data_IF_787366029867
#
_entry.id   IF_787366029867
#
_cell.length_a   1.000
_cell.length_b   1.000
_cell.length_c   1.000
_cell.angle_alpha   90.00
_cell.angle_beta   90.00
_cell.angle_gamma   90.00
#
_symmetry.space_group_name_H-M   'P 1'
#
loop_
_entity.id
_entity.type
_entity.pdbx_description
1 polymer ?
#
# COMPACT_ATOMS: atom_id res chain seq x y z
N UNK A 1 -4.27 -6.02 2.79
CA UNK A 1 -3.77 -6.45 1.35
C UNK A 1 -3.20 -5.18 0.69
N UNK A 2 -4.19 -4.08 -0.03
CA UNK A 2 -3.09 -3.12 -0.93
C UNK A 2 -1.94 -2.65 -0.11
N UNK A 3 -2.09 -2.59 1.66
CA UNK A 3 -1.05 -2.30 2.20
C UNK A 3 0.34 -3.10 1.96
N UNK A 4 -0.32 -4.26 2.04
CA UNK A 4 1.04 -5.58 1.65
C UNK A 4 1.77 -5.21 0.37
N UNK A 5 0.91 -5.28 -0.58
CA UNK A 5 1.54 -4.70 -1.56
C UNK A 5 2.66 -3.61 -1.26
N UNK A 6 2.53 -2.22 -1.02
CA UNK A 6 3.37 -1.44 -0.87
C UNK A 6 4.33 -1.71 0.18
N UNK A 7 4.24 -2.86 1.65
CA UNK A 7 4.83 -3.08 2.67
C UNK A 7 5.91 -4.02 1.98
N UNK A 8 5.67 -4.44 0.71
CA UNK A 8 6.79 -5.80 0.35
C UNK A 8 7.91 -4.92 -0.79
N UNK A 9 7.34 -3.95 -1.13
CA UNK A 9 8.30 -2.84 -1.94
C UNK A 9 9.39 -2.28 -0.86
N UNK A 10 10.57 -2.51 -1.56
CA UNK A 10 11.70 -2.47 -0.58
C UNK A 10 12.22 -1.10 -0.19
N UNK A 11 11.59 -0.22 -1.12
CA UNK A 11 11.90 1.07 -1.19
C UNK A 11 10.70 2.16 -0.34
N UNK A 12 9.59 1.44 0.02
CA UNK A 12 8.99 1.77 1.16
C UNK A 12 9.52 2.24 2.40
N UNK A 13 9.39 3.47 2.30
CA UNK A 13 9.34 4.18 4.26
C UNK A 13 8.61 3.97 5.01
N UNK A 14 7.65 4.84 5.20
CA UNK A 14 6.60 4.85 5.88
C UNK A 14 5.06 4.55 4.75
N UNK A 15 3.86 4.38 5.54
CA UNK A 15 2.70 4.29 5.00
C UNK A 15 1.72 4.99 6.28
N UNK A 16 0.96 6.12 5.71
CA UNK A 16 -0.24 6.61 6.42
C UNK A 16 -1.75 6.03 5.76
N UNK A 17 -2.53 5.40 6.31
CA UNK A 17 -3.52 4.99 6.54
C UNK A 17 -5.03 6.37 6.59
N UNK A 18 -5.41 6.04 6.14
CA UNK A 18 -6.85 7.22 6.54
C UNK A 18 -6.42 8.43 7.26
N UNK A 19 -5.36 8.97 5.87
CA UNK A 19 -4.90 10.74 6.11
C UNK A 19 -5.74 11.45 6.10
N UNK A 20 -6.13 12.38 7.11
CA UNK A 20 -7.06 13.68 6.87
C UNK A 20 -6.86 14.70 5.69
N UNK A 21 -7.52 14.79 5.16
CA UNK A 21 -7.56 16.12 4.04
C UNK A 21 -7.57 17.20 4.60
N UNK A 22 -6.51 17.82 4.95
CA UNK A 22 -6.68 19.24 5.68
C UNK A 22 -7.91 20.29 4.75
N UNK A 23 -9.03 20.81 5.93
CA UNK A 23 -9.84 22.11 4.88
C UNK A 23 -8.98 23.49 4.72
N UNK A 24 -7.81 23.58 5.47
CA UNK A 24 -7.10 24.71 5.48
C UNK A 24 -5.69 24.23 4.86
N UNK A 25 -5.01 25.07 3.92
CA UNK A 25 -3.44 25.28 3.40
C UNK A 25 -3.05 24.35 5.36
N UNK A 26 -2.07 23.44 4.48
CA UNK A 26 -1.24 22.67 5.72
C UNK A 26 0.16 22.14 5.32
N UNK A 27 1.10 21.81 6.43
CA UNK A 27 2.19 21.79 5.56
C UNK A 27 2.49 20.50 5.07
N UNK A 28 3.47 20.09 3.96
CA UNK A 28 3.87 18.62 3.17
C UNK A 28 3.82 17.44 4.33
N UNK A 29 3.41 16.45 4.04
CA UNK A 29 3.90 15.06 4.97
C UNK A 29 5.27 15.11 4.95
N UNK A 30 6.00 15.23 3.95
CA UNK A 30 7.60 15.36 4.39
C UNK A 30 8.55 16.34 4.80
N UNK A 31 7.38 17.51 5.60
CA UNK A 31 8.33 18.31 6.18
C UNK A 31 8.79 18.15 7.14
N UNK A 32 10.33 17.96 7.28
CA UNK A 32 10.55 17.57 8.58
C UNK A 32 10.82 16.40 9.10
N UNK A 33 10.43 15.38 7.83
CA UNK A 33 11.30 13.97 7.50
C UNK A 33 12.68 13.95 7.78
N UNK A 34 13.76 13.09 8.59
CA UNK A 34 15.20 12.97 8.44
C UNK A 34 15.75 12.91 7.21
N UNK A 35 14.95 12.34 5.98
CA UNK A 35 15.47 12.14 5.02
C UNK A 35 15.16 13.82 3.95
N UNK A 36 14.22 14.69 4.20
CA UNK A 36 14.24 15.66 3.65
C UNK A 36 15.15 16.86 5.12
N UNK A 37 15.87 16.81 4.71
CA UNK A 37 16.60 17.30 5.60
C UNK A 37 17.38 18.46 4.61
N UNK A 38 17.19 19.98 4.71
CA UNK A 38 17.39 21.06 4.16
C UNK A 38 16.65 21.12 2.80
N UNK A 39 15.21 20.36 2.64
CA UNK A 39 14.40 20.55 1.25
C UNK A 39 13.45 21.76 2.01
N UNK A 40 12.63 22.25 1.15
CA UNK A 40 11.40 22.45 1.27
C UNK A 40 9.99 22.47 0.56
N UNK A 41 9.36 20.78 0.63
CA UNK A 41 8.35 20.34 -0.05
C UNK A 41 7.38 21.98 -0.27
N UNK A 42 6.60 22.14 -0.97
CA UNK A 42 5.21 23.29 -1.28
C UNK A 42 4.23 22.39 0.01
N UNK A 43 3.57 23.14 0.26
CA UNK A 43 2.74 22.87 1.86
C UNK A 43 1.65 22.24 0.66
N UNK A 44 0.68 21.41 0.93
CA UNK A 44 -0.76 21.28 0.72
C UNK A 44 -2.00 22.40 0.66
N UNK A 45 -2.65 22.95 -0.39
CA UNK A 45 -3.79 23.62 -0.61
C UNK A 45 -4.78 22.80 0.10
N UNK A 46 -5.62 23.98 1.12
CA UNK A 46 -6.94 23.50 1.50
C UNK A 46 -7.55 23.23 0.73
N UNK A 47 -8.50 21.88 1.71
CA UNK A 47 -9.69 20.92 0.57
C UNK A 47 -10.80 22.27 0.06
N UNK A 48 -10.96 22.99 1.45
CA UNK A 48 -11.69 24.12 1.02
C UNK A 48 -11.91 25.54 -0.33
N UNK A 49 -10.09 25.46 -0.02
CA UNK A 49 -9.54 26.50 -1.24
C UNK A 49 -10.33 25.36 -2.81
N UNK A 50 -9.52 24.44 -3.00
CA UNK A 50 -9.70 23.33 -4.10
C UNK A 50 -11.26 23.10 -4.28
N UNK A 51 -12.17 22.92 -3.08
CA UNK A 51 -13.59 22.91 -3.75
C UNK A 51 -14.16 24.24 -4.47
N UNK A 52 -13.86 25.18 -3.80
CA UNK A 52 -13.95 26.43 -4.65
C UNK A 52 -14.30 26.37 -6.25
N UNK A 53 -12.58 26.22 -6.17
CA UNK A 53 -11.86 26.21 -7.34
C UNK A 53 -12.24 25.29 -8.64
N UNK A 54 -12.67 24.01 -7.72
CA UNK A 54 -13.72 22.80 -9.35
C UNK A 54 -14.69 22.40 -8.94
N UNK A 55 -15.71 23.62 -8.18
CA UNK A 55 -16.83 24.19 -8.23
C UNK A 55 -17.42 22.35 -7.40
N UNK A 56 -16.74 22.32 -6.48
CA UNK A 56 -17.31 21.27 -5.45
C UNK A 56 -18.05 21.42 -3.90
N UNK A 57 -19.41 21.05 -3.96
CA UNK A 57 -19.40 21.95 -2.74
C UNK A 57 -19.46 21.20 -1.33
N UNK A 58 -18.10 21.87 -0.83
CA UNK A 58 -17.42 21.04 0.39
C UNK A 58 -18.81 20.88 1.28
N UNK A 59 -18.70 19.25 1.76
CA UNK A 59 -19.96 19.07 2.75
C UNK A 59 -19.07 19.77 4.29
N UNK A 60 -20.50 20.08 5.29
CA UNK A 60 -20.41 20.69 6.67
C UNK A 60 -20.76 19.85 7.24
N UNK A 61 -20.35 19.52 8.57
CA UNK A 61 -21.28 18.71 9.64
C UNK A 61 -21.04 19.78 11.09
N UNK A 62 -22.11 19.84 11.50
CA UNK A 62 -22.23 20.04 12.90
C UNK A 62 -22.00 19.80 13.75
N UNK A 63 -21.17 20.40 14.72
CA UNK A 63 -20.08 20.08 15.67
C UNK A 63 -20.93 20.53 16.79
N UNK A 64 -20.71 19.95 18.30
CA UNK A 64 -21.49 20.65 19.36
C UNK A 64 -20.06 20.69 20.70
N UNK A 65 -20.03 21.73 20.90
CA UNK A 65 -18.62 21.95 21.55
C UNK A 65 -18.61 21.66 22.76
N UNK A 66 -18.40 21.46 23.94
CA UNK A 66 -18.24 21.39 25.49
C UNK A 66 -19.23 21.87 26.15
N UNK A 67 -19.31 23.24 25.82
CA UNK A 67 -20.41 24.20 26.30
C UNK A 67 -21.90 24.40 25.95
N UNK A 68 -22.11 23.04 24.81
CA UNK A 68 -23.04 23.02 23.54
C UNK A 68 -23.55 23.78 22.88
N UNK A 69 -22.78 24.76 22.38
CA UNK A 69 -22.81 25.50 21.45
C UNK A 69 -22.37 24.50 20.01
N UNK A 70 -23.35 24.84 18.81
CA UNK A 70 -23.24 24.00 18.11
C UNK A 70 -23.05 24.98 16.90
N UNK A 71 -21.86 24.70 15.91
CA UNK A 71 -20.75 25.24 15.17
C UNK A 71 -20.73 24.31 14.07
N UNK A 72 -21.09 25.11 12.64
CA UNK A 72 -20.45 24.22 11.71
C UNK A 72 -18.80 24.02 11.08
N UNK A 73 -18.68 22.86 10.89
CA UNK A 73 -17.60 22.41 10.40
C UNK A 73 -17.09 22.11 9.40
N UNK A 74 -16.04 22.05 8.72
CA UNK A 74 -15.77 21.53 7.50
C UNK A 74 -15.73 19.80 7.73
N UNK A 75 -16.33 19.33 6.69
CA UNK A 75 -16.44 17.41 6.86
C UNK A 75 -15.29 17.51 6.74
N UNK A 76 -14.11 16.62 7.40
CA UNK A 76 -13.07 15.93 7.09
C UNK A 76 -12.83 14.80 6.45
N UNK A 77 -12.73 14.94 5.37
CA UNK A 77 -12.12 13.97 3.95
C UNK A 77 -10.89 12.96 4.26
N UNK A 78 -11.22 11.72 3.87
CA UNK A 78 -10.00 10.95 4.41
C UNK A 78 -8.92 10.60 2.76
N UNK A 79 -7.64 10.63 2.79
CA UNK A 79 -7.48 9.88 1.55
C UNK A 79 -7.31 8.04 2.48
N UNK A 80 -7.13 6.73 1.67
CA UNK A 80 -7.23 6.16 1.68
C UNK A 80 -5.79 5.74 2.65
N UNK A 81 -4.27 5.35 1.27
CA UNK A 81 -3.38 5.29 1.60
C UNK A 81 -2.00 6.21 1.31
N UNK A 82 -1.19 7.15 1.83
CA UNK A 82 -0.25 7.76 1.75
C UNK A 82 0.73 6.86 1.95
N UNK A 83 2.42 6.96 0.80
CA UNK A 83 2.69 6.16 0.88
C UNK A 83 3.77 6.49 0.97
N UNK A 84 5.21 6.69 1.40
CA UNK A 84 6.60 7.50 1.35
C UNK A 84 7.81 6.67 1.01
N UNK A 85 8.10 7.15 -0.13
CA UNK A 85 9.14 6.19 -1.07
C UNK A 85 10.59 6.98 -1.08
N UNK A 86 11.38 5.82 -0.77
CA UNK A 86 12.84 6.14 -1.17
C UNK A 86 13.29 6.49 -2.87
N UNK A 87 13.70 7.22 -3.26
CA UNK A 87 14.04 7.57 -4.65
C UNK A 87 15.42 6.83 -4.62
N UNK A 88 15.76 6.65 -5.73
CA UNK A 88 17.33 5.98 -6.41
C UNK A 88 18.23 7.44 -6.25
N UNK A 89 18.08 8.51 -6.21
CA UNK A 89 18.37 9.89 -6.05
C UNK A 89 18.82 10.31 -4.77
N UNK A 90 17.93 9.13 -4.18
CA UNK A 90 18.54 9.67 -2.58
C UNK A 90 17.17 10.92 -1.76
N UNK A 91 16.31 11.50 -3.04
CA UNK A 91 15.57 12.23 -1.92
C UNK A 91 13.95 11.44 -2.04
N UNK A 92 13.31 11.43 -0.53
CA UNK A 92 11.89 10.87 -0.86
C UNK A 92 10.66 11.82 -1.26
N UNK A 93 10.08 10.91 -1.72
CA UNK A 93 8.87 11.43 -1.98
C UNK A 93 7.67 10.81 -1.29
N UNK A 94 6.13 11.03 -2.10
CA UNK A 94 5.25 10.60 -1.55
C UNK A 94 4.23 10.13 -2.90
N UNK A 95 3.32 8.92 -2.77
CA UNK A 95 2.23 8.84 -3.61
C UNK A 95 1.20 8.55 -2.79
N UNK A 96 0.04 9.04 -3.20
CA UNK A 96 -0.98 8.66 -2.55
C UNK A 96 -2.14 7.58 -3.32
N UNK A 97 -2.34 6.74 -2.68
CA UNK A 97 -3.37 5.47 -3.08
C UNK A 97 -4.73 5.80 -2.95
N UNK A 98 -5.74 6.34 -3.87
CA UNK A 98 -6.77 6.04 -3.52
C UNK A 98 -7.66 4.96 -4.04
N UNK A 99 -8.29 4.10 -2.97
CA UNK A 99 -8.45 2.51 -2.95
C UNK A 99 -9.94 2.24 -3.25
N UNK A 100 -10.09 1.28 -3.86
CA UNK A 100 -11.62 0.74 -4.30
C UNK A 100 -12.02 -0.66 -4.30
N UNK A 101 -12.80 -1.55 -3.66
CA UNK A 101 -12.96 -2.59 -4.66
C UNK A 101 -12.43 -3.22 -6.05
N UNK A 102 -13.21 -2.62 -6.72
CA UNK A 102 -13.34 -1.90 -7.89
C UNK A 102 -13.62 -1.53 -9.05
N UNK A 103 -12.71 -1.02 -10.47
CA UNK A 103 -11.83 0.20 -10.93
C UNK A 103 -13.53 0.96 -11.17
N UNK A 104 -14.64 0.56 -11.35
CA UNK A 104 -15.48 1.52 -11.46
C UNK A 104 -16.55 2.13 -10.52
N UNK A 105 -15.91 2.16 -9.42
CA UNK A 105 -16.14 2.40 -8.09
C UNK A 105 -15.83 3.88 -7.92
N UNK A 106 -14.45 4.08 -8.71
CA UNK A 106 -14.39 5.81 -8.68
C UNK A 106 -15.02 6.81 -10.06
N UNK A 107 -15.65 5.61 -10.70
CA UNK A 107 -16.60 6.97 -11.39
C UNK A 107 -17.85 6.58 -11.16
N UNK A 108 -18.34 5.68 -10.28
CA UNK A 108 -20.08 5.31 -9.84
C UNK A 108 -20.33 4.89 -7.99
N UNK A 109 -20.93 5.99 -7.83
CA UNK A 109 -21.41 5.08 -6.39
C UNK A 109 -22.31 3.94 -6.79
N UNK A 110 -21.92 3.07 -6.06
CA UNK A 110 -22.72 1.94 -5.78
C UNK A 110 -24.24 1.85 -6.33
N UNK A 111 -24.31 1.49 -7.56
CA UNK A 111 -25.57 1.25 -8.20
C UNK A 111 -26.41 1.24 -7.58
N UNK A 112 -27.31 1.81 -6.80
CA UNK A 112 -28.97 1.43 -6.06
C UNK A 112 -29.72 1.24 -7.78
N UNK A 113 -30.79 0.49 -7.67
CA UNK A 113 -31.66 -0.13 -8.83
C UNK A 113 -32.71 0.55 -8.85
N UNK A 114 -32.87 1.00 -7.07
CA UNK A 114 -33.82 1.66 -7.16
C UNK A 114 -33.63 3.43 -7.35
N UNK A 115 -32.66 3.79 -7.90
CA UNK A 115 -32.89 5.61 -8.05
C UNK A 115 -32.60 5.88 -9.40
N UNK A 116 -33.40 6.58 -9.56
CA UNK A 116 -34.13 7.24 -10.85
C UNK A 116 -32.45 7.63 -11.80
N UNK A 117 -32.54 7.55 -12.93
CA UNK A 117 -31.62 8.03 -13.77
C UNK A 117 -30.86 9.65 -13.56
N UNK A 118 -31.87 10.54 -13.19
CA UNK A 118 -31.00 12.10 -12.92
C UNK A 118 -30.47 11.68 -11.11
N UNK A 119 -30.91 10.60 -10.61
CA UNK A 119 -30.23 10.61 -9.57
C UNK A 119 -28.92 10.02 -9.60
N UNK A 120 -28.75 8.85 -10.26
CA UNK A 120 -27.44 7.97 -10.66
C UNK A 120 -26.30 9.77 -11.44
N UNK A 121 -27.29 10.63 -12.22
CA UNK A 121 -26.00 11.16 -12.83
C UNK A 121 -25.59 12.08 -11.51
N UNK A 122 -26.34 12.86 -10.93
CA UNK A 122 -26.12 13.29 -9.67
C UNK A 122 -25.02 12.87 -9.15
N UNK A 123 -25.56 11.62 -8.29
CA UNK A 123 -24.58 10.56 -7.76
C UNK A 123 -23.02 10.35 -8.56
N UNK A 124 -22.63 10.24 -9.66
CA UNK A 124 -21.61 10.07 -10.59
C UNK A 124 -20.76 11.51 -10.63
N UNK A 125 -21.50 12.80 -10.95
CA UNK A 125 -20.37 13.97 -10.94
C UNK A 125 -20.27 14.09 -9.48
N UNK A 126 -21.07 13.97 -8.63
CA UNK A 126 -20.60 13.92 -7.07
C UNK A 126 -19.02 13.06 -6.99
N UNK A 127 -19.27 11.57 -7.43
CA UNK A 127 -18.00 11.03 -7.10
C UNK A 127 -16.86 11.57 -7.90
N UNK A 128 -17.03 11.59 -8.90
CA UNK A 128 -15.69 12.61 -9.69
C UNK A 128 -15.59 13.93 -8.92
N UNK A 129 -16.06 14.66 -8.47
CA UNK A 129 -15.90 15.67 -8.37
C UNK A 129 -14.96 15.34 -6.70
N UNK A 130 -15.67 14.73 -6.48
CA UNK A 130 -14.85 14.25 -4.71
C UNK A 130 -13.58 13.34 -5.09
N UNK A 131 -13.15 12.47 -6.18
CA UNK A 131 -12.36 12.27 -6.99
C UNK A 131 -11.44 13.24 -6.98
N UNK A 132 -11.70 14.02 -7.80
CA UNK A 132 -10.88 15.40 -8.42
C UNK A 132 -10.30 16.16 -7.41
N UNK A 133 -11.27 16.37 -6.23
CA UNK A 133 -10.73 16.96 -5.29
C UNK A 133 -9.64 16.58 -4.24
N UNK A 134 -9.88 15.19 -4.29
CA UNK A 134 -8.34 14.58 -3.43
C UNK A 134 -6.72 14.48 -4.34
N UNK A 135 -7.35 14.21 -5.96
CA UNK A 135 -6.37 14.48 -6.54
C UNK A 135 -5.76 15.91 -6.65
N UNK A 136 -6.72 16.74 -6.81
CA UNK A 136 -5.67 18.28 -6.90
C UNK A 136 -5.17 18.79 -5.23
N UNK A 137 -5.62 17.89 -4.75
CA UNK A 137 -5.44 18.22 -2.74
C UNK A 137 -3.44 17.70 -2.98
N UNK A 138 -3.43 16.59 -3.22
CA UNK A 138 -2.12 16.16 -3.54
C UNK A 138 -1.20 16.20 -4.43
N UNK A 139 -1.81 16.66 -5.87
CA UNK A 139 -1.00 17.55 -6.46
C UNK A 139 -0.66 18.87 -6.16
N UNK A 140 -1.29 19.40 -5.64
CA UNK A 140 -0.72 20.97 -5.19
C UNK A 140 0.22 20.79 -4.11
N UNK A 141 0.60 19.60 -4.04
CA UNK A 141 1.95 19.50 -2.95
C UNK A 141 2.97 18.61 -4.09
N UNK A 142 2.73 18.52 -5.33
CA UNK A 142 3.91 17.49 -6.02
C UNK A 142 3.58 15.99 -5.54
N UNK A 143 2.30 15.61 -4.79
CA UNK A 143 2.52 14.05 -4.69
C UNK A 143 1.56 13.56 -5.84
N UNK A 144 1.18 12.34 -6.17
CA UNK A 144 1.01 11.97 -7.44
C UNK A 144 -0.45 10.90 -6.74
N UNK A 145 -1.76 11.04 -7.05
CA UNK A 145 -2.80 10.29 -6.92
C UNK A 145 -2.64 9.39 -7.99
N UNK A 146 -2.74 7.85 -6.69
CA UNK A 146 -3.18 6.34 -8.09
C UNK A 146 -4.50 5.86 -7.59
N UNK A 147 -5.11 5.95 -8.75
CA UNK A 147 -6.51 4.72 -7.94
C UNK A 147 -5.97 3.59 -8.25
N UNK A 148 -6.25 2.80 -7.30
CA UNK A 148 -6.15 1.08 -7.16
C UNK A 148 -7.38 0.59 -6.90
N UNK A 149 -7.30 -0.56 -7.36
CA UNK A 149 -8.54 -1.26 -7.03
C UNK A 149 -8.20 -3.06 -7.33
N UNK A 150 -8.70 -3.88 -6.35
CA UNK A 150 -8.23 -5.42 -6.38
C UNK A 150 -8.51 -6.00 -7.43
N UNK A 151 -9.55 -5.32 -8.69
CA UNK A 151 -9.15 -5.98 -10.06
C UNK A 151 -8.44 -5.79 -10.84
N UNK A 152 -7.72 -4.79 -10.54
CA UNK A 152 -5.88 -4.63 -10.67
C UNK A 152 -5.35 -4.87 -10.62
N UNK A 153 -5.32 -6.50 -9.35
CA UNK A 153 -3.96 -6.93 -8.73
C UNK A 153 -4.35 -8.56 -8.74
N UNK A 154 -3.45 -9.28 -9.45
CA UNK A 154 -3.93 -10.67 -9.33
C UNK A 154 -4.32 -11.83 -7.77
N UNK A 155 -5.63 -12.29 -8.17
CA UNK A 155 -6.33 -12.91 -6.60
C UNK A 155 -4.89 -14.03 -6.10
N UNK A 156 -4.05 -14.34 -7.34
CA UNK A 156 -2.84 -15.32 -6.45
C UNK A 156 -1.85 -14.55 -5.84
N UNK A 157 -1.50 -13.23 -6.53
CA UNK A 157 -0.67 -12.15 -6.03
C UNK A 157 -1.18 -11.62 -4.55
N UNK A 158 -2.36 -11.64 -4.38
CA UNK A 158 -2.94 -11.26 -3.82
C UNK A 158 -3.16 -12.35 -1.88
N UNK A 159 -3.32 -13.18 -2.78
CA UNK A 159 -3.36 -14.59 -1.09
C UNK A 159 -1.92 -14.68 -1.10
N UNK A 160 -1.26 -14.93 -1.77
CA UNK A 160 0.81 -14.81 -1.40
C UNK A 160 0.93 -13.81 -0.64
N UNK A 161 0.90 -12.49 -1.01
CA UNK A 161 1.05 -11.43 -0.26
C UNK A 161 0.68 -11.68 1.42
N UNK A 162 -0.83 -12.11 1.45
CA UNK A 162 -1.52 -12.21 2.86
C UNK A 162 -0.57 -13.47 3.58
N UNK A 163 -0.24 -14.01 2.66
CA UNK A 163 0.60 -15.59 3.55
C UNK A 163 1.54 -15.18 4.23
N UNK A 164 2.57 -14.38 3.27
CA UNK A 164 3.29 -13.50 3.62
C UNK A 164 3.53 -12.70 4.60
N UNK A 165 2.65 -11.80 4.52
CA UNK A 165 2.08 -10.82 5.59
C UNK A 165 1.98 -11.64 7.34
N UNK A 166 1.60 -12.35 7.18
CA UNK A 166 1.49 -13.33 8.33
C UNK A 166 2.36 -13.97 9.04
N UNK A 167 3.43 -14.20 8.07
CA UNK A 167 4.99 -14.80 8.59
C UNK A 167 5.92 -14.07 8.96
N UNK A 168 5.88 -12.97 8.40
CA UNK A 168 7.12 -12.13 7.80
C UNK A 168 7.31 -11.84 9.78
N UNK A 169 6.96 -11.70 10.63
CA UNK A 169 7.01 -10.89 11.53
C UNK A 169 7.15 -12.03 13.44
N UNK A 170 7.29 -13.36 12.60
CA UNK A 170 7.15 -14.37 13.51
C UNK A 170 8.32 -14.62 14.02
N UNK A 171 8.89 -14.43 15.37
CA UNK A 171 10.01 -14.90 15.87
C UNK A 171 10.81 -15.82 15.57
N UNK A 172 11.92 -16.17 15.38
CA UNK A 172 12.92 -16.66 15.05
C UNK A 172 13.76 -16.97 16.42
N UNK A 173 14.30 -17.66 17.30
CA UNK A 173 15.09 -17.58 17.88
C UNK A 173 16.22 -18.47 18.21
N UNK A 174 16.51 -19.41 16.77
CA UNK A 174 17.45 -20.07 16.43
C UNK A 174 19.01 -19.22 16.28
N UNK A 175 20.05 -19.70 16.80
CA UNK A 175 21.21 -18.77 16.32
C UNK A 175 21.36 -18.57 14.79
N UNK A 176 22.07 -17.17 14.56
CA UNK A 176 22.11 -16.39 13.46
C UNK A 176 22.78 -17.64 12.47
N UNK A 177 24.09 -18.14 12.94
CA UNK A 177 24.55 -19.22 12.23
C UNK A 177 23.83 -20.44 11.78
N UNK A 178 22.88 -21.31 12.69
CA UNK A 178 22.25 -21.87 11.96
C UNK A 178 21.13 -21.05 10.90
N UNK A 179 21.05 -20.14 11.46
CA UNK A 179 19.55 -19.27 10.30
C UNK A 179 20.19 -18.86 9.12
N UNK A 180 21.53 -18.71 8.95
CA UNK A 180 22.24 -18.04 7.97
C UNK A 180 22.32 -19.87 7.15
N UNK A 181 23.29 -20.54 7.74
CA UNK A 181 23.19 -21.75 6.92
C UNK A 181 21.91 -22.73 6.49
N UNK A 182 20.88 -22.25 7.06
CA UNK A 182 19.38 -22.53 7.00
C UNK A 182 19.14 -21.93 5.22
N UNK A 183 19.61 -20.58 6.04
CA UNK A 183 19.13 -19.77 4.32
C UNK A 183 19.76 -20.45 2.92
N UNK A 184 21.20 -20.22 3.10
CA UNK A 184 22.01 -21.03 2.29
C UNK A 184 21.33 -22.74 1.20
N UNK A 185 20.99 -23.09 2.53
CA UNK A 185 20.27 -24.33 1.62
C UNK A 185 19.10 -24.21 1.38
N UNK A 186 18.18 -23.29 1.55
CA UNK A 186 16.94 -22.89 0.68
C UNK A 186 17.73 -22.72 -0.23
N UNK A 187 18.31 -21.62 -0.67
CA UNK A 187 18.81 -21.03 -2.14
C UNK A 187 19.11 -22.21 -3.03
N UNK A 188 19.90 -23.25 -2.52
CA UNK A 188 20.30 -24.20 -2.83
C UNK A 188 19.44 -25.22 -3.31
N UNK A 189 18.57 -25.34 -2.86
CA UNK A 189 17.02 -26.33 -3.00
C UNK A 189 16.61 -25.82 -3.80
N UNK A 190 16.08 -24.29 -3.78
CA UNK A 190 15.32 -23.37 -4.77
C UNK A 190 15.87 -23.90 -6.23
N UNK A 191 17.45 -23.47 -6.02
CA UNK A 191 17.85 -23.43 -7.64
C UNK A 191 17.58 -24.92 -8.60
N UNK A 192 17.84 -25.82 -7.53
CA UNK A 192 18.06 -27.45 -8.24
C UNK A 192 16.07 -28.12 -7.52
N UNK A 193 15.11 -27.01 -7.93
CA UNK A 193 13.72 -27.23 -7.94
C UNK A 193 13.46 -28.09 -6.68
N UNK A 194 13.72 -28.31 -5.92
CA UNK A 194 13.80 -29.32 -4.73
C UNK A 194 12.50 -28.44 -3.63
N UNK A 195 11.53 -29.07 -3.17
CA UNK A 195 10.73 -28.34 -2.37
C UNK A 195 11.42 -27.94 -1.17
N UNK A 196 10.77 -26.64 -0.98
CA UNK A 196 11.63 -25.96 0.39
C UNK A 196 11.15 -26.64 2.12
N UNK A 197 9.83 -27.11 2.03
CA UNK A 197 9.37 -28.04 3.15
C UNK A 197 10.53 -28.96 3.66
N UNK A 198 11.16 -29.38 2.48
CA UNK A 198 12.19 -30.70 2.83
C UNK A 198 13.20 -30.20 3.78
N UNK A 199 13.87 -28.93 3.09
CA UNK A 199 14.95 -28.54 4.18
C UNK A 199 14.43 -28.18 5.12
N UNK A 200 13.64 -27.61 5.62
CA UNK A 200 12.94 -27.21 6.47
C UNK A 200 12.75 -28.79 7.84
N UNK A 201 12.32 -29.16 7.52
CA UNK A 201 12.29 -30.74 8.06
C UNK A 201 12.96 -31.32 8.12
N UNK A 202 14.43 -31.29 7.23
CA UNK A 202 15.63 -32.17 7.97
C UNK A 202 16.20 -31.14 8.98
N UNK A 203 16.28 -29.77 9.06
CA UNK A 203 16.70 -28.50 9.72
C UNK A 203 15.66 -28.90 11.35
N UNK A 204 14.30 -28.80 11.33
CA UNK A 204 13.64 -29.14 12.89
C UNK A 204 14.04 -30.27 13.03
N UNK A 205 14.32 -31.67 12.32
CA UNK A 205 14.91 -32.85 12.94
C UNK A 205 16.28 -33.04 13.47
N UNK A 206 16.91 -31.40 12.99
CA UNK A 206 18.80 -31.53 13.69
C UNK A 206 18.88 -30.77 14.83
N UNK A 207 17.89 -29.82 14.75
CA UNK A 207 17.88 -28.60 15.75
C UNK A 207 16.34 -27.88 16.48
N UNK A 208 15.29 -28.87 15.98
CA UNK A 208 14.38 -29.06 17.18
C UNK A 208 13.03 -27.05 16.34
N UNK A 209 12.19 -27.27 16.82
CA UNK A 209 11.26 -26.15 16.37
C UNK A 209 11.29 -25.69 14.92
N UNK A 210 10.74 -26.92 14.32
CA UNK A 210 10.39 -26.90 12.95
C UNK A 210 9.79 -25.81 12.12
N UNK A 211 8.95 -25.55 12.79
CA UNK A 211 7.48 -24.24 12.49
C UNK A 211 8.54 -22.84 12.84
N UNK A 212 9.83 -22.49 12.97
CA UNK A 212 10.40 -21.82 12.92
C UNK A 212 10.99 -21.84 11.66
N UNK A 213 11.68 -22.77 11.18
CA UNK A 213 12.28 -23.17 9.93
C UNK A 213 10.98 -22.94 8.79
N UNK A 214 10.28 -23.42 9.12
CA UNK A 214 8.27 -22.81 8.06
C UNK A 214 8.49 -21.31 7.78
N UNK A 215 8.89 -20.49 9.06
CA UNK A 215 8.55 -19.24 9.25
C UNK A 215 9.64 -18.59 8.29
N UNK A 216 11.01 -18.81 8.40
CA UNK A 216 11.91 -18.14 7.87
C UNK A 216 11.90 -18.71 6.36
N UNK A 217 11.11 -19.51 5.67
CA UNK A 217 11.10 -20.08 3.69
C UNK A 217 10.22 -18.27 3.55
N UNK A 218 8.99 -18.52 4.11
CA UNK A 218 8.52 -16.99 4.34
C UNK A 218 8.97 -15.81 4.56
N UNK A 219 9.94 -15.87 5.41
CA UNK A 219 10.52 -14.04 5.39
C UNK A 219 11.62 -14.29 4.74
N UNK A 220 12.15 -15.25 4.27
CA UNK A 220 13.39 -15.47 3.30
C UNK A 220 12.57 -14.84 1.89
N UNK A 221 11.77 -15.14 1.79
CA UNK A 221 10.45 -14.66 0.52
C UNK A 221 9.89 -12.86 0.65
N UNK A 222 9.90 -13.17 1.81
CA UNK A 222 9.76 -11.39 2.11
C UNK A 222 10.13 -10.68 1.90
N UNK A 223 11.46 -10.80 2.26
CA UNK A 223 12.65 -9.85 2.14
C UNK A 223 13.58 -10.16 1.14
N UNK A 224 12.99 -10.81 -0.23
CA UNK A 224 13.42 -11.36 -1.43
C UNK A 224 14.55 -11.85 -1.70
N UNK A 225 14.93 -12.50 -0.81
CA UNK A 225 16.27 -13.37 -0.47
C UNK A 225 16.05 -14.45 -1.47
N UNK A 226 14.53 -14.95 -1.81
CA UNK A 226 14.40 -15.97 -2.74
C UNK A 226 13.21 -15.17 -3.78
N UNK A 227 13.69 -15.28 -4.60
CA UNK A 227 13.02 -14.45 -5.98
C UNK A 227 12.12 -15.56 -7.09
N UNK A 228 10.92 -15.42 -5.96
CA UNK A 228 10.04 -16.83 -6.49
C UNK A 228 8.62 -16.23 -7.57
N UNK A 229 7.99 -16.72 -8.48
CA UNK A 229 7.18 -16.42 -9.05
C UNK A 229 5.53 -16.38 -8.39
N UNK A 230 5.39 -14.96 -8.07
CA UNK A 230 3.80 -14.38 -7.56
C UNK A 230 2.46 -14.86 -7.79
N UNK A 231 2.81 -15.21 -9.22
CA UNK A 231 1.64 -15.27 -9.87
C UNK A 231 0.80 -16.57 -9.71
N UNK A 232 1.59 -17.55 -8.91
CA UNK A 232 1.62 -18.75 -8.67
C UNK A 232 1.40 -19.15 -7.26
N UNK A 233 0.89 -19.89 -6.48
CA UNK A 233 0.31 -20.37 -5.56
C UNK A 233 1.97 -20.62 -4.72
N UNK A 234 2.15 -20.08 -3.54
CA UNK A 234 3.02 -20.43 -2.64
C UNK A 234 2.74 -22.01 -2.30
N UNK A 235 3.23 -22.78 -2.65
CA UNK A 235 3.18 -23.98 -1.44
C UNK A 235 4.77 -24.81 -1.39
N UNK A 236 4.87 -24.52 -0.24
CA UNK A 236 6.55 -25.21 0.29
C UNK A 236 6.94 -26.83 0.22
N UNK A 237 5.40 -27.06 -0.18
CA UNK A 237 6.14 -28.62 0.25
C UNK A 237 6.16 -28.93 -1.27
N UNK A 238 5.99 -28.50 -2.57
CA UNK A 238 6.33 -28.44 -3.80
C UNK A 238 7.42 -27.74 -4.58
N UNK A 239 8.11 -27.26 -5.64
CA UNK A 239 9.10 -27.30 -5.95
C UNK A 239 8.69 -25.51 -6.51
N UNK A 240 9.18 -24.42 -6.33
CA UNK A 240 8.97 -23.57 -6.08
C UNK A 240 9.18 -22.55 -7.76
N UNK A 241 9.27 -22.29 -8.41
CA UNK A 241 9.36 -21.82 -9.50
C UNK A 241 10.08 -20.53 -9.09
N UNK A 242 11.08 -20.03 -10.45
CA UNK A 242 11.71 -18.80 -10.04
C UNK A 242 10.78 -17.53 -11.21
N UNK A 243 11.10 -16.31 -10.30
CA UNK A 243 10.31 -15.17 -11.10
C UNK A 243 10.60 -15.04 -12.12
N UNK A 244 9.68 -15.15 -13.48
CA UNK A 244 10.07 -14.85 -14.62
C UNK A 244 10.51 -13.48 -15.16
N UNK A 245 9.48 -12.47 -14.23
CA UNK A 245 9.00 -11.13 -14.10
C UNK A 245 8.86 -10.79 -12.44
N UNK A 246 9.50 -9.66 -12.28
CA UNK A 246 9.63 -9.51 -10.96
C UNK A 246 8.28 -8.44 -10.63
N UNK A 247 7.92 -9.19 -9.51
CA UNK A 247 6.45 -8.36 -9.18
C UNK A 247 6.02 -7.00 -8.83
N UNK A 248 7.36 -6.36 -8.16
CA UNK A 248 7.44 -4.91 -8.26
C UNK A 248 7.45 -3.96 -9.59
N UNK A 249 8.05 -5.23 -10.71
CA UNK A 249 7.73 -4.63 -12.13
C UNK A 249 6.62 -4.23 -13.06
N UNK A 250 5.63 -5.46 -12.49
CA UNK A 250 4.09 -5.77 -13.02
C UNK A 250 3.72 -4.36 -12.76
N UNK A 251 3.75 -3.94 -11.24
CA UNK A 251 2.82 -3.10 -10.18
C UNK A 251 3.41 -1.67 -10.30
N UNK A 252 4.55 -1.40 -10.62
CA UNK A 252 5.67 -0.70 -10.57
C UNK A 252 4.91 0.98 -10.77
N UNK A 253 4.19 0.76 -11.68
CA UNK A 253 3.27 1.99 -12.46
C UNK A 253 2.15 2.67 -11.04
N UNK A 254 2.07 1.93 -9.78
CA UNK A 254 1.38 2.36 -8.95
C UNK A 254 2.58 3.18 -7.67
N UNK A 255 3.74 2.85 -8.13
CA UNK A 255 4.66 3.47 -7.28
C UNK A 255 5.41 4.77 -7.66
N UNK A 256 4.94 4.70 -8.75
CA UNK A 256 6.11 6.29 -9.88
C UNK A 256 5.66 7.73 -8.78
N UNK A 257 6.82 8.23 -8.80
CA UNK A 257 7.19 10.06 -8.82
C UNK A 257 5.77 10.74 -9.27
N UNK A 258 5.97 11.97 -8.77
CA UNK A 258 4.96 12.83 -9.88
C UNK A 258 5.53 13.63 -11.11
N UNK A 259 5.65 13.47 -11.73
CA UNK A 259 6.19 13.73 -12.71
C UNK A 259 5.14 15.68 -13.41
N UNK A 260 6.50 16.12 -12.70
CA UNK A 260 5.50 17.65 -13.26
C UNK A 260 5.54 18.52 -14.61
#
# INVERSE_FOLDING_TARGET
>A
MFAQLALYHPELIDIHEQKMLSPVTTIHPLHGHPLTVGTFPPPLRGTLEIATQIGFKHHEIVVTNSSGERKKVPFPYQGDLLLFMASHTGMPYAVNWSVKDVRNAFSERRLSSAKSPIQQKKDRDHAQLRAKLELEYYASAGIRTVQVSLDMIDPVVIANLDLLFSMHELSVTHDSTVMSDFSCSLQEAFANGIPLAHVALQYGARWGCRDQFIAAIYQDIWSRKLSINFFEPILIDHPLKPSEQDLLSVYGSLFVEFEA
#
